data_IF_081192537143
#
_entry.id   IF_081192537143
#
_cell.length_a   1.000
_cell.length_b   1.000
_cell.length_c   1.000
_cell.angle_alpha   90.00
_cell.angle_beta   90.00
_cell.angle_gamma   90.00
#
_symmetry.space_group_name_H-M   'P 1'
#
loop_
_entity.id
_entity.type
_entity.pdbx_description
1 polymer ?
#
# COMPACT_ATOMS: atom_id res chain seq x y z
N UNK A 1 26.27 4.66 -8.27
CA UNK A 1 25.62 5.07 -7.51
C UNK A 1 24.68 3.80 -6.96
N UNK A 2 24.23 3.37 -6.33
CA UNK A 2 23.66 2.22 -5.93
C UNK A 2 21.93 2.44 -6.05
N UNK A 3 21.50 1.66 -6.44
CA UNK A 3 19.30 2.02 -6.43
C UNK A 3 19.24 2.46 -5.39
N UNK A 4 19.52 2.04 -4.07
CA UNK A 4 19.17 2.77 -2.87
C UNK A 4 19.45 3.98 -2.37
N UNK A 5 20.49 4.29 -3.03
CA UNK A 5 20.84 5.92 -3.00
C UNK A 5 20.41 6.78 -3.70
N UNK A 6 19.92 6.24 -4.85
CA UNK A 6 18.83 7.10 -5.83
C UNK A 6 17.88 7.18 -5.48
N UNK A 7 16.85 6.24 -4.54
CA UNK A 7 15.89 6.23 -4.07
C UNK A 7 15.31 7.76 -3.38
N UNK A 8 16.67 8.18 -2.60
CA UNK A 8 17.06 9.00 -1.70
C UNK A 8 16.50 10.92 -2.58
N UNK A 9 17.22 10.58 -4.17
CA UNK A 9 17.99 11.92 -4.46
C UNK A 9 16.77 11.95 -5.58
N UNK A 10 16.49 10.79 -6.54
CA UNK A 10 15.82 10.99 -7.54
C UNK A 10 14.50 11.45 -7.23
N UNK A 11 13.55 12.36 -8.05
CA UNK A 11 12.12 12.66 -7.74
C UNK A 11 11.48 12.91 -9.24
N UNK A 12 10.84 11.82 -9.65
CA UNK A 12 10.03 11.87 -11.21
C UNK A 12 9.69 13.22 -11.02
N UNK A 13 9.76 13.81 -11.73
CA UNK A 13 8.47 14.69 -12.49
C UNK A 13 7.28 14.17 -12.39
N UNK A 14 6.04 15.46 -11.88
CA UNK A 14 4.79 14.88 -12.27
C UNK A 14 4.47 15.10 -13.27
N UNK A 15 3.45 14.70 -13.82
CA UNK A 15 3.01 14.27 -15.04
C UNK A 15 2.00 15.30 -15.70
N UNK A 16 1.47 16.79 -16.00
CA UNK A 16 0.42 17.48 -16.27
C UNK A 16 0.37 16.83 -18.31
N UNK A 17 -0.79 16.15 -17.91
CA UNK A 17 -1.74 15.27 -19.41
C UNK A 17 -2.96 16.21 -19.54
N UNK A 18 -2.80 16.06 -20.72
CA UNK A 18 -3.97 16.77 -21.84
C UNK A 18 -5.34 16.37 -21.48
N UNK A 19 -6.95 16.53 -21.21
CA UNK A 19 -7.72 15.78 -21.54
C UNK A 19 -8.08 14.46 -22.09
N UNK A 20 -7.68 14.79 -23.43
CA UNK A 20 -7.47 14.25 -24.05
C UNK A 20 -6.55 12.54 -23.90
N UNK A 21 -5.30 12.69 -23.29
CA UNK A 21 -4.37 11.64 -22.59
C UNK A 21 -5.27 11.40 -21.21
N UNK A 22 -5.84 11.93 -20.63
CA UNK A 22 -6.51 11.38 -19.58
C UNK A 22 -8.20 10.22 -20.26
N UNK A 23 -8.69 10.78 -21.09
CA UNK A 23 -9.43 10.23 -21.37
C UNK A 23 -8.91 8.57 -22.12
N UNK A 24 -8.25 8.80 -23.16
CA UNK A 24 -7.11 7.39 -23.60
C UNK A 24 -6.91 6.40 -22.66
N UNK A 25 -6.35 6.75 -21.57
CA UNK A 25 -5.75 6.55 -20.59
C UNK A 25 -7.11 5.81 -19.47
N UNK A 26 -8.37 6.31 -19.08
CA UNK A 26 -9.29 5.99 -18.18
C UNK A 26 -10.27 4.82 -19.42
N UNK A 27 -10.22 4.88 -20.75
CA UNK A 27 -10.93 4.01 -21.51
C UNK A 27 -9.54 2.06 -21.77
N UNK A 28 -8.10 2.89 -21.73
CA UNK A 28 -7.63 1.64 -21.67
C UNK A 28 -7.46 1.31 -20.01
N UNK A 29 -7.84 1.57 -18.56
CA UNK A 29 -7.88 1.12 -17.61
C UNK A 29 -9.49 0.07 -17.99
N UNK A 30 -10.31 0.59 -18.23
CA UNK A 30 -11.70 -0.22 -18.53
C UNK A 30 -11.31 -1.49 -19.07
N UNK A 31 -10.39 -0.99 -20.22
CA UNK A 31 -10.37 -2.31 -21.62
C UNK A 31 -9.61 -3.02 -20.67
N UNK A 32 -8.42 -3.09 -19.40
CA UNK A 32 -7.76 -3.91 -19.19
C UNK A 32 -8.00 -4.68 -17.64
N UNK A 33 -9.45 -4.03 -17.13
CA UNK A 33 -10.16 -4.57 -16.13
C UNK A 33 -11.08 -5.80 -16.76
N UNK A 34 -11.70 -5.48 -17.85
CA UNK A 34 -12.57 -6.40 -18.61
C UNK A 34 -11.85 -7.51 -19.02
N UNK A 35 -10.80 -7.33 -19.67
CA UNK A 35 -10.25 -8.51 -20.16
C UNK A 35 -9.90 -9.40 -18.90
N UNK A 36 -8.97 -8.94 -18.25
CA UNK A 36 -8.48 -9.42 -17.33
C UNK A 36 -9.42 -9.81 -16.77
N UNK A 37 -10.91 -9.58 -16.18
CA UNK A 37 -11.69 -10.25 -15.21
C UNK A 37 -12.37 -11.78 -16.30
N UNK A 38 -12.27 -11.54 -17.83
CA UNK A 38 -12.21 -12.84 -18.35
C UNK A 38 -11.48 -13.44 -18.76
N UNK A 39 -10.12 -13.40 -18.93
CA UNK A 39 -9.27 -14.04 -18.80
C UNK A 39 -8.99 -14.69 -17.38
N UNK A 40 -9.49 -14.33 -16.05
CA UNK A 40 -9.36 -15.23 -14.89
C UNK A 40 -10.75 -15.92 -15.16
N UNK A 41 -11.91 -15.52 -15.57
CA UNK A 41 -13.08 -16.42 -15.54
C UNK A 41 -12.83 -17.50 -16.29
N UNK A 42 -12.13 -17.76 -17.62
CA UNK A 42 -11.58 -18.41 -18.42
C UNK A 42 -10.28 -19.17 -17.89
N UNK A 43 -9.92 -19.11 -16.60
CA UNK A 43 -8.36 -19.89 -16.39
C UNK A 43 -9.06 -21.31 -15.65
N UNK A 44 -8.57 -22.08 -16.22
CA UNK A 44 -8.43 -23.66 -15.88
C UNK A 44 -7.68 -23.74 -14.91
N UNK A 45 -8.29 -24.32 -13.80
CA UNK A 45 -7.15 -24.58 -12.61
C UNK A 45 -8.26 -26.38 -12.36
N UNK A 46 -6.88 -26.80 -11.27
CA UNK A 46 -7.67 -28.17 -11.33
C UNK A 46 -8.31 -28.13 -10.15
N UNK A 47 -8.87 -29.64 -9.39
CA UNK A 47 -10.00 -29.81 -8.51
C UNK A 47 -9.56 -29.05 -7.06
N UNK A 48 -8.05 -29.38 -6.66
CA UNK A 48 -6.89 -29.29 -6.06
C UNK A 48 -6.63 -27.44 -5.62
N UNK A 49 -6.78 -26.48 -7.09
CA UNK A 49 -6.70 -25.12 -6.48
C UNK A 49 -5.28 -25.30 -7.39
N UNK A 50 -4.78 -26.31 -8.04
CA UNK A 50 -3.16 -25.54 -8.96
C UNK A 50 -3.61 -25.55 -10.52
N UNK A 51 -2.53 -24.67 -10.86
CA UNK A 51 -2.03 -24.24 -12.30
C UNK A 51 -1.81 -25.62 -12.69
N UNK A 52 -1.69 -26.34 -14.65
CA UNK A 52 -2.17 -27.09 -15.39
C UNK A 52 -0.16 -27.52 -14.94
N UNK A 53 -0.11 -28.35 -14.66
CA UNK A 53 1.73 -28.37 -14.87
C UNK A 53 2.19 -28.82 -16.08
N UNK A 54 1.54 -28.99 -17.28
CA UNK A 54 1.81 -28.90 -18.69
C UNK A 54 2.23 -27.80 -18.86
N UNK A 55 1.35 -26.50 -18.31
CA UNK A 55 1.64 -25.32 -18.99
C UNK A 55 2.56 -24.46 -17.74
N UNK A 56 2.48 -24.82 -16.24
CA UNK A 56 3.07 -23.73 -15.51
C UNK A 56 4.23 -24.93 -14.66
N UNK A 57 5.25 -23.85 -14.03
CA UNK A 57 5.99 -24.71 -12.88
C UNK A 57 6.35 -24.33 -12.11
N UNK A 58 6.06 -24.04 -10.66
CA UNK A 58 5.88 -24.06 -9.31
C UNK A 58 7.79 -23.22 -9.21
N UNK A 59 7.38 -22.03 -9.02
CA UNK A 59 8.56 -21.16 -8.64
C UNK A 59 8.98 -20.87 -7.40
N UNK A 60 7.87 -20.43 -6.58
CA UNK A 60 7.81 -20.07 -4.78
C UNK A 60 6.62 -21.12 -4.24
N UNK A 61 6.33 -20.82 -3.07
CA UNK A 61 5.47 -20.89 -2.32
C UNK A 61 5.90 -20.36 -0.84
N UNK A 62 4.63 -19.47 -0.27
CA UNK A 62 4.70 -19.29 1.02
C UNK A 62 2.79 -19.03 1.52
N UNK A 63 2.97 -20.21 2.15
CA UNK A 63 1.46 -20.41 3.19
C UNK A 63 0.66 -21.00 1.84
N UNK A 64 -0.56 -20.73 1.76
CA UNK A 64 -1.44 -20.58 0.81
C UNK A 64 -0.94 -20.10 -0.74
N UNK A 65 -0.09 -19.13 -0.71
CA UNK A 65 0.37 -18.38 -1.95
C UNK A 65 1.54 -19.29 -2.42
N UNK A 66 1.27 -19.37 -4.04
CA UNK A 66 2.00 -20.42 -5.05
C UNK A 66 1.97 -19.58 -6.18
N UNK A 67 3.25 -19.13 -6.81
CA UNK A 67 3.83 -18.67 -7.88
C UNK A 67 4.37 -19.28 -8.91
N UNK A 68 3.71 -19.41 -9.72
CA UNK A 68 3.90 -20.39 -11.12
C UNK A 68 4.54 -19.42 -12.26
N UNK A 69 5.68 -19.73 -12.79
CA UNK A 69 5.88 -19.56 -14.13
C UNK A 69 5.55 -20.46 -15.35
N UNK A 70 5.21 -19.55 -16.45
CA UNK A 70 4.89 -20.22 -17.98
C UNK A 70 5.83 -21.30 -18.32
N UNK A 71 5.63 -22.56 -18.84
CA UNK A 71 6.97 -23.44 -19.70
C UNK A 71 6.82 -23.01 -21.05
N UNK A 72 8.29 -22.98 -21.27
CA UNK A 72 8.34 -22.66 -23.19
C UNK A 72 7.74 -23.63 -23.71
N UNK A 73 7.44 -24.76 -23.61
CA UNK A 73 6.76 -25.73 -24.26
C UNK A 73 5.13 -25.52 -24.93
N UNK A 74 4.58 -24.56 -23.93
CA UNK A 74 2.82 -24.21 -24.03
C UNK A 74 3.31 -23.00 -25.24
N UNK A 75 4.51 -22.25 -25.43
CA UNK A 75 5.00 -21.34 -26.80
C UNK A 75 4.19 -22.23 -28.14
N UNK A 76 4.54 -23.59 -28.14
CA UNK A 76 4.62 -24.38 -29.17
C UNK A 76 3.14 -24.54 -29.68
N UNK A 77 2.10 -25.20 -28.89
CA UNK A 77 0.98 -25.02 -29.00
C UNK A 77 0.16 -24.36 -29.63
N UNK A 78 0.88 -22.57 -29.75
CA UNK A 78 -0.28 -21.59 -29.76
C UNK A 78 0.00 -20.77 -31.47
N UNK A 79 0.93 -21.72 -32.19
CA UNK A 79 0.71 -21.24 -33.44
C UNK A 79 1.21 -19.63 -33.82
N UNK A 80 1.52 -19.07 -32.98
CA UNK A 80 1.68 -17.47 -33.11
C UNK A 80 3.15 -17.03 -33.16
N UNK A 81 3.26 -16.26 -34.09
CA UNK A 81 4.88 -16.38 -34.50
C UNK A 81 5.31 -14.81 -33.54
N UNK A 82 4.96 -14.19 -32.81
CA UNK A 82 5.03 -12.58 -31.83
C UNK A 82 5.92 -13.48 -30.69
N UNK A 83 6.78 -12.67 -30.31
CA UNK A 83 8.07 -13.06 -29.17
C UNK A 83 7.02 -13.19 -27.77
N UNK A 84 6.71 -14.18 -26.75
CA UNK A 84 5.92 -14.12 -26.10
C UNK A 84 6.51 -13.76 -24.52
N UNK A 85 6.19 -12.14 -24.50
CA UNK A 85 7.00 -12.02 -22.58
C UNK A 85 7.20 -12.89 -21.81
N UNK A 86 7.96 -12.83 -21.21
CA UNK A 86 8.32 -13.97 -20.11
C UNK A 86 6.61 -13.56 -18.93
N UNK A 87 6.17 -14.49 -18.22
CA UNK A 87 4.95 -14.78 -17.57
C UNK A 87 4.74 -15.39 -16.31
N UNK A 88 3.92 -14.76 -14.99
CA UNK A 88 4.17 -15.30 -14.28
C UNK A 88 1.80 -15.61 -13.76
N UNK A 89 2.18 -16.39 -13.41
CA UNK A 89 0.67 -16.81 -12.74
C UNK A 89 1.13 -17.00 -10.52
N UNK A 90 -0.20 -16.24 -10.22
CA UNK A 90 -0.30 -16.41 -8.80
C UNK A 90 -1.55 -16.98 -8.43
N UNK A 91 -1.68 -17.99 -7.33
CA UNK A 91 -2.97 -18.71 -7.16
C UNK A 91 -2.93 -19.17 -5.79
N UNK A 92 -4.09 -18.50 -4.88
CA UNK A 92 -4.09 -18.86 -3.60
C UNK A 92 -4.71 -17.86 -2.96
N UNK A 93 -4.55 -18.51 -1.20
CA UNK A 93 -5.54 -17.91 -0.47
C UNK A 93 -4.97 -16.79 0.87
N UNK A 94 -5.81 -15.86 1.41
CA UNK A 94 -5.38 -15.54 2.46
C UNK A 94 -6.63 -15.08 3.20
N UNK A 95 -6.19 -15.24 4.78
CA UNK A 95 -6.98 -15.05 6.27
C UNK A 95 -7.37 -13.91 6.14
N UNK A 96 -8.33 -13.76 5.89
CA UNK A 96 -9.31 -12.23 6.28
C UNK A 96 -10.49 -11.58 5.05
N UNK A 97 -10.67 -10.01 5.09
CA UNK A 97 -12.09 -10.07 4.43
C UNK A 97 -11.51 -9.49 3.02
N UNK A 98 -12.16 -9.29 1.98
CA UNK A 98 -11.96 -8.72 0.73
C UNK A 98 -11.74 -7.21 0.92
N UNK A 99 -12.39 -6.17 1.56
CA UNK A 99 -12.27 -4.86 1.82
C UNK A 99 -11.02 -4.69 2.41
N UNK A 100 -10.49 -5.51 3.69
CA UNK A 100 -9.24 -5.50 4.35
C UNK A 100 -7.66 -5.74 2.83
N UNK A 101 -7.59 -6.83 2.09
CA UNK A 101 -7.15 -6.58 1.04
C UNK A 101 -7.16 -5.66 -0.29
N UNK A 102 -8.23 -4.94 0.00
CA UNK A 102 -8.58 -3.45 -1.24
C UNK A 102 -7.96 -2.30 -0.66
N UNK A 103 -8.11 -2.47 1.02
CA UNK A 103 -7.72 -1.24 2.11
C UNK A 103 -5.93 -1.47 1.78
N UNK A 104 -5.62 -1.94 1.47
CA UNK A 104 -3.98 -2.09 1.20
C UNK A 104 -3.44 -2.09 -0.77
N UNK A 105 -4.14 -2.49 -1.24
CA UNK A 105 -4.19 -2.96 -3.00
C UNK A 105 -4.29 -1.26 -3.30
N UNK A 106 -5.41 -0.87 -3.03
CA UNK A 106 -5.89 0.58 -3.76
C UNK A 106 -4.34 1.94 -3.29
N UNK A 107 -3.85 1.96 -2.51
CA UNK A 107 -2.82 2.94 -2.37
C UNK A 107 -2.81 3.46 -3.54
N UNK A 108 -3.12 5.02 -3.10
CA UNK A 108 -3.42 6.20 -4.29
C UNK A 108 -2.89 7.12 -4.09
N UNK A 109 -2.16 7.68 -3.08
CA UNK A 109 -0.95 8.76 -2.29
C UNK A 109 0.23 8.06 -2.53
N UNK A 110 1.35 9.10 -2.60
CA UNK A 110 2.50 8.97 -2.40
C UNK A 110 2.74 8.13 -0.59
N UNK A 111 2.18 8.57 0.39
CA UNK A 111 2.15 8.21 1.67
C UNK A 111 1.53 6.43 1.61
N UNK A 112 0.45 6.66 0.84
CA UNK A 112 -0.27 5.06 0.92
C UNK A 112 0.60 4.23 0.11
N UNK A 113 1.79 4.32 -0.93
CA UNK A 113 2.23 3.45 -1.34
C UNK A 113 3.37 3.05 -0.77
N UNK A 114 4.25 4.31 -0.11
CA UNK A 114 5.42 3.83 0.83
C UNK A 114 4.91 3.07 2.11
N UNK A 115 3.77 3.66 2.89
CA UNK A 115 3.60 2.55 3.95
C UNK A 115 3.13 1.34 3.71
N UNK A 116 2.61 0.82 2.50
CA UNK A 116 2.11 -0.52 2.23
C UNK A 116 2.86 -0.88 1.51
N UNK A 117 4.18 -0.76 0.94
CA UNK A 117 5.35 -1.28 0.26
C UNK A 117 6.18 -1.79 1.48
N UNK A 118 6.75 -0.40 2.46
CA UNK A 118 7.35 -1.03 3.94
C UNK A 118 6.67 -2.42 4.92
N UNK A 119 5.45 -2.14 4.88
CA UNK A 119 4.51 -2.78 5.82
C UNK A 119 4.73 -4.48 5.14
N UNK A 120 4.95 -4.64 3.68
CA UNK A 120 4.59 -5.71 2.68
C UNK A 120 5.89 -6.42 2.53
N UNK A 121 6.94 -5.14 2.58
CA UNK A 121 8.23 -5.66 2.13
C UNK A 121 8.40 -6.09 0.79
N UNK A 122 7.79 -5.43 -0.30
CA UNK A 122 7.24 -6.08 -1.57
C UNK A 122 8.31 -6.10 -2.45
N UNK A 123 10.10 -5.05 -1.73
CA UNK A 123 10.89 -4.90 -2.59
C UNK A 123 10.70 -3.64 -3.76
N UNK A 124 9.76 -3.23 -3.38
CA UNK A 124 10.19 -1.35 -4.42
C UNK A 124 10.66 -0.53 -3.61
N UNK A 125 11.72 -0.07 -4.07
CA UNK A 125 12.84 0.88 -3.13
C UNK A 125 12.24 2.40 -3.05
N UNK A 126 11.61 2.69 -4.17
CA UNK A 126 11.15 3.86 -3.83
C UNK A 126 9.63 3.83 -5.05
N UNK A 127 8.88 5.34 -4.84
CA UNK A 127 7.59 4.92 -5.67
C UNK A 127 7.18 5.92 -5.76
N UNK A 128 6.05 6.78 -6.66
CA UNK A 128 5.77 8.24 -6.47
C UNK A 128 4.19 7.99 -7.72
N UNK A 129 3.46 8.62 -7.15
CA UNK A 129 1.95 8.66 -8.21
C UNK A 129 2.26 10.61 -8.98
N UNK A 130 3.02 10.05 -10.10
CA UNK A 130 3.03 11.23 -11.41
C UNK A 130 1.96 11.94 -11.46
N UNK A 131 0.73 11.23 -11.62
CA UNK A 131 -0.35 12.10 -11.73
C UNK A 131 -1.77 11.07 -11.64
N UNK A 132 -3.03 11.93 -10.62
CA UNK A 132 -4.23 11.20 -10.69
C UNK A 132 -5.04 11.62 -11.34
N UNK A 133 -6.21 10.59 -11.88
CA UNK A 133 -6.72 10.30 -13.05
C UNK A 133 -8.24 10.44 -12.68
N UNK A 134 -8.37 9.36 -12.05
CA UNK A 134 -9.67 9.10 -10.88
C UNK A 134 -9.47 9.04 -9.17
N UNK A 135 -9.62 9.80 -8.31
CA UNK A 135 -9.29 9.66 -7.13
C UNK A 135 -10.68 8.86 -6.20
N UNK A 136 -9.99 8.27 -5.60
CA UNK A 136 -11.05 7.71 -4.16
C UNK A 136 -12.44 8.60 -3.79
N UNK A 137 -13.30 7.80 -3.50
CA UNK A 137 -14.77 8.95 -3.10
C UNK A 137 -15.23 8.47 -1.71
N UNK A 138 -15.96 8.76 -1.43
CA UNK A 138 -16.75 7.98 -0.33
C UNK A 138 -17.31 6.98 -0.45
N UNK A 139 -18.51 7.15 -1.73
CA UNK A 139 -19.08 5.74 -2.05
C UNK A 139 -18.07 4.58 -2.91
N UNK A 140 -16.69 5.30 -3.32
CA UNK A 140 -16.14 4.41 -3.79
C UNK A 140 -14.48 3.81 -3.10
N UNK A 141 -14.38 4.10 -1.94
CA UNK A 141 -12.75 4.31 -1.45
C UNK A 141 -11.94 3.51 -1.58
N UNK A 142 -12.14 2.38 -2.58
CA UNK A 142 -10.87 1.42 -3.19
C UNK A 142 -10.89 2.07 -4.61
N UNK A 143 -11.46 2.93 -4.83
CA UNK A 143 -11.49 3.02 -6.82
C UNK A 143 -10.29 4.42 -6.71
N UNK A 144 -9.75 3.93 -7.85
CA UNK A 144 -8.35 5.09 -8.14
C UNK A 144 -8.02 4.41 -9.66
N UNK A 145 -7.59 5.78 -10.69
CA UNK A 145 -6.65 5.31 -11.75
C UNK A 145 -5.82 6.46 -11.61
N UNK A 146 -4.89 5.61 -11.95
CA UNK A 146 -3.76 6.94 -11.87
C UNK A 146 -1.86 6.64 -12.79
N UNK A 147 -1.20 7.38 -12.43
CA UNK A 147 0.09 6.98 -13.49
C UNK A 147 1.13 7.02 -11.98
N UNK A 148 1.65 5.91 -11.89
CA UNK A 148 2.97 5.64 -10.88
C UNK A 148 3.66 4.94 -11.55
N UNK A 149 5.32 5.44 -10.96
CA UNK A 149 6.55 5.24 -10.89
C UNK A 149 6.92 4.34 -9.81
N UNK A 150 7.57 3.67 -10.16
CA UNK A 150 7.88 2.05 -8.68
C UNK A 150 9.60 1.88 -9.17
N UNK A 151 10.24 2.03 -7.85
CA UNK A 151 11.84 1.37 -8.53
C UNK A 151 11.75 0.59 -7.23
N UNK A 152 12.74 -0.43 -8.56
CA UNK A 152 13.07 -1.59 -7.86
C UNK A 152 14.45 -1.57 -7.99
N UNK A 153 15.15 -3.23 -7.41
CA UNK A 153 17.35 -2.99 -7.27
C UNK A 153 17.64 -2.68 -8.58
N UNK A 154 17.20 -3.02 -9.83
CA UNK A 154 18.14 -2.62 -10.70
C UNK A 154 16.80 -2.00 -12.23
N UNK A 155 15.23 -1.82 -11.86
CA UNK A 155 14.72 -1.46 -12.96
C UNK A 155 13.66 -0.56 -12.04
N UNK A 156 12.72 0.12 -12.96
CA UNK A 156 11.51 1.20 -13.11
C UNK A 156 10.93 0.71 -13.69
N UNK A 157 9.78 1.44 -13.22
CA UNK A 157 8.57 1.36 -13.86
C UNK A 157 7.66 2.59 -13.78
N UNK A 158 6.73 2.77 -15.25
CA UNK A 158 6.18 3.85 -15.48
C UNK A 158 5.14 3.30 -15.71
N UNK A 159 3.93 3.33 -14.86
CA UNK A 159 2.31 1.74 -15.33
C UNK A 159 1.29 3.15 -14.83
N UNK A 160 0.10 2.96 -15.48
CA UNK A 160 -0.83 3.08 -15.39
C UNK A 160 -1.16 2.10 -14.44
N UNK A 161 -2.26 2.79 -13.50
CA UNK A 161 -2.77 1.63 -11.83
C UNK A 161 -4.14 1.98 -11.99
N UNK A 162 -4.88 0.86 -12.12
CA UNK A 162 -6.17 0.96 -11.61
C UNK A 162 -6.74 0.28 -10.79
N UNK A 163 -7.39 0.74 -9.53
CA UNK A 163 -8.22 -0.51 -8.72
C UNK A 163 -9.39 -0.44 -8.69
N UNK A 164 -10.12 -0.84 -7.88
CA UNK A 164 -11.35 -0.96 -7.51
C UNK A 164 -12.15 -2.45 -7.19
N UNK A 165 -13.65 -2.40 -6.94
CA UNK A 165 -14.35 -3.75 -6.78
C UNK A 165 -15.69 -4.03 -7.64
N UNK A 166 -15.58 -4.72 -9.10
CA UNK A 166 -16.38 -4.71 -9.90
C UNK A 166 -17.28 -6.04 -9.67
N UNK A 167 -18.56 -5.71 -9.68
CA UNK A 167 -19.80 -6.31 -9.08
C UNK A 167 -20.31 -7.09 -9.73
N UNK A 168 -20.92 -7.89 -9.96
CA UNK A 168 -21.43 -9.13 -10.98
C UNK A 168 -23.09 -8.96 -10.95
N UNK A 169 -23.47 -9.44 -12.00
CA UNK A 169 -24.95 -9.53 -11.97
C UNK A 169 -25.52 -10.43 -11.18
N UNK A 170 -25.04 -11.35 -10.07
CA UNK A 170 -25.13 -12.16 -9.38
C UNK A 170 -24.93 -11.95 -7.94
N UNK A 171 -24.50 -10.45 -8.17
CA UNK A 171 -23.82 -9.67 -6.59
C UNK A 171 -22.53 -10.29 -6.41
N UNK A 172 -21.63 -11.54 -6.99
CA UNK A 172 -20.43 -11.80 -6.44
C UNK A 172 -19.51 -9.92 -6.80
N UNK A 173 -18.56 -9.90 -5.47
CA UNK A 173 -17.79 -9.23 -5.39
C UNK A 173 -16.70 -9.66 -5.70
N UNK A 174 -15.80 -9.06 -7.18
CA UNK A 174 -14.33 -8.62 -7.20
C UNK A 174 -13.17 -7.76 -7.02
N UNK A 175 -12.64 -7.88 -5.71
CA UNK A 175 -11.56 -7.05 -6.17
C UNK A 175 -10.68 -6.83 -7.16
N UNK A 176 -10.06 -6.01 -7.50
CA UNK A 176 -8.98 -5.64 -8.70
C UNK A 176 -8.21 -4.46 -8.93
N UNK A 177 -6.74 -4.60 -8.43
CA UNK A 177 -5.85 -4.10 -8.60
C UNK A 177 -4.52 -4.34 -10.03
N UNK A 178 -4.33 -3.48 -11.32
CA UNK A 178 -4.12 -3.62 -12.44
C UNK A 178 -3.20 -2.72 -12.43
N UNK A 179 -1.92 -2.80 -12.73
CA UNK A 179 -0.69 -2.01 -13.47
C UNK A 179 -0.12 -2.57 -14.88
N UNK A 180 -0.35 -1.37 -15.79
CA UNK A 180 0.03 -1.43 -17.05
C UNK A 180 1.28 -0.60 -17.53
N UNK A 181 2.54 -0.78 -18.10
CA UNK A 181 3.22 0.30 -18.60
C UNK A 181 2.77 0.98 -19.20
N UNK A 182 3.27 2.26 -19.19
CA UNK A 182 2.84 3.25 -20.67
C UNK A 182 4.31 4.31 -20.28
N UNK A 183 3.90 4.75 -21.98
CA UNK A 183 5.83 5.26 -22.10
C UNK A 183 5.04 6.81 -21.65
N UNK A 184 6.15 7.71 -21.40
CA UNK A 184 5.87 9.34 -21.36
C UNK A 184 7.44 10.08 -21.70
N UNK A 185 7.36 10.43 -22.98
CA UNK A 185 8.43 11.57 -23.30
C UNK A 185 9.00 12.43 -21.90
N UNK A 186 8.35 13.00 -21.44
CA UNK A 186 8.65 13.67 -20.31
C UNK A 186 9.44 12.83 -19.04
N UNK A 187 9.16 11.57 -18.87
CA UNK A 187 9.60 10.93 -18.14
C UNK A 187 10.98 10.47 -18.39
N UNK A 188 12.49 10.14 -18.25
CA UNK A 188 13.31 10.10 -18.56
C UNK A 188 13.60 8.92 -17.99
N UNK A 189 14.54 8.33 -18.88
CA UNK A 189 15.13 6.58 -18.30
C UNK A 189 16.50 7.12 -16.78
N UNK A 190 16.72 6.24 -16.55
CA UNK A 190 17.78 6.65 -15.62
C UNK A 190 18.77 5.25 -16.03
N UNK A 191 18.82 4.97 -17.37
CA UNK A 191 20.41 4.31 -17.34
C UNK A 191 21.56 4.65 -17.31
N UNK A 192 21.62 6.00 -16.97
CA UNK A 192 23.01 6.66 -17.00
C UNK A 192 23.40 6.53 -15.09
N UNK A 193 22.56 5.38 -14.66
CA UNK A 193 22.79 5.01 -13.13
C UNK A 193 22.25 3.83 -13.24
N UNK A 194 22.53 3.18 -14.35
CA UNK A 194 22.46 1.71 -14.33
C UNK A 194 20.88 1.30 -13.72
N UNK A 195 20.27 1.78 -13.80
CA UNK A 195 18.32 1.53 -13.37
C UNK A 195 17.92 1.27 -14.79
N UNK A 196 17.22 -0.14 -15.40
CA UNK A 196 16.74 0.10 -16.77
C UNK A 196 15.18 0.40 -16.54
N UNK A 197 14.82 0.83 -17.44
CA UNK A 197 13.43 1.00 -17.87
C UNK A 197 12.64 -0.58 -18.10
N UNK A 198 11.79 -0.90 -17.39
CA UNK A 198 11.33 -2.40 -17.87
C UNK A 198 9.79 -2.09 -17.71
N UNK A 199 8.98 -2.96 -19.05
CA UNK A 199 7.96 -2.85 -19.04
C UNK A 199 7.10 -3.97 -18.41
N UNK A 200 5.92 -3.40 -17.86
CA UNK A 200 5.01 -5.15 -17.28
C UNK A 200 3.47 -4.46 -17.37
N UNK A 201 2.81 -5.63 -17.20
CA UNK A 201 1.46 -6.14 -17.23
C UNK A 201 1.04 -6.51 -16.27
N UNK A 202 0.52 -6.53 -15.36
CA UNK A 202 0.31 -7.36 -14.03
C UNK A 202 -1.32 -6.82 -13.19
N UNK A 203 -2.13 -7.96 -13.33
CA UNK A 203 -3.22 -8.15 -13.00
C UNK A 203 -3.35 -8.65 -11.69
N UNK A 204 -3.85 -8.18 -10.65
CA UNK A 204 -4.39 -8.98 -9.40
C UNK A 204 -5.33 -8.77 -8.85
N UNK A 205 -6.64 -10.18 -8.82
CA UNK A 205 -7.74 -10.21 -8.69
C UNK A 205 -8.02 -10.85 -7.54
N UNK A 206 -8.84 -10.58 -6.20
CA UNK A 206 -9.26 -10.64 -4.96
C UNK A 206 -10.89 -11.18 -5.44
N UNK A 207 -11.04 -12.27 -4.82
CA UNK A 207 -12.91 -12.53 -4.65
C UNK A 207 -13.34 -13.10 -3.27
N UNK A 208 -13.74 -13.08 -2.37
CA UNK A 208 -14.53 -13.33 -0.87
C UNK A 208 -15.13 -14.75 -1.18
N UNK A 209 -13.70 -16.02 -1.26
CA UNK A 209 -14.25 -17.38 -1.26
C UNK A 209 -14.96 -18.12 -0.03
N UNK A 210 -14.70 -17.53 1.35
CA UNK A 210 -15.46 -17.83 2.39
C UNK A 210 -15.67 -16.72 2.89
N UNK A 211 -16.59 -16.73 4.02
CA UNK A 211 -16.57 -15.24 5.31
C UNK A 211 -15.46 -14.95 5.66
N UNK A 212 -14.04 -15.91 5.61
CA UNK A 212 -13.12 -15.30 6.35
C UNK A 212 -11.83 -15.73 5.68
N UNK A 213 -11.90 -16.29 4.27
CA UNK A 213 -11.12 -16.41 3.34
C UNK A 213 -11.38 -15.63 1.90
N UNK A 214 -9.92 -14.99 1.64
CA UNK A 214 -9.87 -14.25 -0.06
C UNK A 214 -9.12 -15.17 -0.68
N UNK A 215 -9.63 -15.17 -1.80
CA UNK A 215 -9.03 -15.81 -2.84
C UNK A 215 -8.27 -14.96 -3.69
N UNK A 216 -7.07 -14.95 -3.99
CA UNK A 216 -5.99 -14.54 -4.56
C UNK A 216 -5.33 -15.07 -5.86
N UNK A 217 -5.62 -14.17 -7.38
CA UNK A 217 -5.10 -14.46 -8.14
C UNK A 217 -4.24 -13.80 -8.80
N UNK A 218 -3.55 -13.89 -9.54
CA UNK A 218 -2.58 -12.76 -10.31
C UNK A 218 -1.98 -12.73 -11.95
N UNK A 219 -1.91 -12.09 -12.87
CA UNK A 219 -1.13 -12.55 -13.97
C UNK A 219 -0.56 -11.56 -14.27
N UNK A 220 0.98 -11.88 -14.30
CA UNK A 220 2.06 -10.48 -14.98
C UNK A 220 3.09 -11.01 -16.59
N UNK A 221 2.80 -10.01 -17.01
CA UNK A 221 3.71 -9.80 -18.64
C UNK A 221 4.73 -8.99 -18.31
N UNK A 222 5.69 -9.63 -18.17
CA UNK A 222 7.44 -8.83 -18.15
C UNK A 222 8.28 -8.82 -19.24
N UNK A 223 8.85 -7.63 -19.94
CA UNK A 223 9.16 -7.24 -20.59
C UNK A 223 10.67 -6.31 -20.44
N UNK A 224 11.36 -6.94 -19.92
CA UNK A 224 12.69 -6.58 -19.17
C UNK A 224 14.06 -5.96 -20.35
N UNK A 225 13.22 -5.37 -21.61
CA UNK A 225 14.11 -4.95 -22.67
C UNK A 225 15.64 -5.55 -23.02
N UNK A 226 16.56 -6.22 -22.66
CA UNK A 226 17.57 -7.01 -22.28
C UNK A 226 17.57 -8.20 -23.45
N UNK A 227 18.44 -7.47 -24.64
CA UNK A 227 19.00 -9.16 -25.56
C UNK A 227 20.06 -9.44 -25.44
N UNK A 228 20.97 -8.77 -24.22
CA UNK A 228 22.33 -8.95 -24.14
C UNK A 228 22.48 -9.40 -22.33
N UNK A 229 21.74 -9.79 -21.67
CA UNK A 229 21.51 -10.43 -20.39
C UNK A 229 20.64 -11.15 -19.88
N UNK A 230 20.44 -12.70 -20.56
CA UNK A 230 19.32 -13.43 -19.95
C UNK A 230 19.66 -14.26 -18.47
N UNK A 231 20.30 -13.97 -17.90
CA UNK A 231 21.17 -14.29 -16.47
C UNK A 231 20.33 -13.25 -15.86
N UNK A 232 20.40 -11.73 -16.06
CA UNK A 232 19.31 -10.47 -15.38
C UNK A 232 18.15 -10.88 -15.59
N UNK A 233 17.63 -11.10 -16.70
CA UNK A 233 16.14 -11.31 -16.85
C UNK A 233 15.48 -12.68 -16.06
N UNK A 234 16.69 -13.60 -15.66
CA UNK A 234 16.33 -14.83 -15.17
C UNK A 234 16.23 -14.21 -13.57
N UNK A 235 17.07 -13.91 -13.72
CA UNK A 235 17.18 -13.39 -11.86
C UNK A 235 16.10 -12.04 -11.82
N UNK A 236 15.56 -11.31 -12.77
CA UNK A 236 14.55 -10.31 -12.29
C UNK A 236 13.35 -11.21 -11.95
N UNK A 237 13.07 -11.99 -13.03
CA UNK A 237 11.84 -13.14 -13.09
C UNK A 237 11.92 -14.04 -11.59
N UNK A 238 12.93 -14.23 -11.41
CA UNK A 238 12.96 -14.89 -9.70
C UNK A 238 12.54 -13.94 -9.17
N UNK A 239 12.97 -12.72 -8.75
CA UNK A 239 12.78 -11.47 -8.12
C UNK A 239 11.51 -11.09 -7.94
N UNK A 240 10.98 -11.24 -8.77
CA UNK A 240 8.89 -10.92 -9.00
C UNK A 240 8.63 -11.40 -8.56
N UNK A 241 8.92 -12.92 -8.81
CA UNK A 241 8.42 -13.95 -8.30
C UNK A 241 8.44 -14.04 -6.91
N UNK A 242 9.23 -13.85 -6.05
CA UNK A 242 9.33 -13.57 -4.47
C UNK A 242 8.89 -12.50 -4.01
N UNK A 243 9.32 -11.24 -4.61
CA UNK A 243 7.85 -10.24 -4.32
C UNK A 243 6.37 -10.39 -4.46
N UNK A 244 6.24 -10.85 -4.98
CA UNK A 244 4.42 -11.74 -5.04
C UNK A 244 4.11 -12.36 -3.87
N UNK A 245 5.02 -13.07 -3.63
CA UNK A 245 4.66 -14.07 -1.88
C UNK A 245 4.81 -12.74 -0.78
N UNK A 246 4.65 -11.45 -0.97
CA UNK A 246 3.90 -10.21 -0.17
C UNK A 246 2.48 -10.45 0.03
N UNK A 247 1.97 -10.88 -1.07
CA UNK A 247 0.42 -11.48 -0.71
C UNK A 247 0.46 -11.83 -0.07
N UNK A 248 0.68 -12.71 0.98
CA UNK A 248 0.48 -13.19 2.17
C UNK A 248 0.63 -12.35 3.46
N UNK A 249 0.70 -11.18 3.29
CA UNK A 249 1.19 -10.27 3.92
C UNK A 249 -0.10 -9.39 3.88
N UNK A 250 -0.99 -9.07 2.86
CA UNK A 250 -2.23 -7.89 2.88
C UNK A 250 -2.52 -7.90 4.24
N UNK A 251 -3.98 -9.03 4.88
CA UNK A 251 -4.26 -9.00 6.00
C UNK A 251 -3.58 -8.37 7.07
N UNK A 252 -2.64 -9.05 7.50
CA UNK A 252 -0.94 -8.02 8.38
C UNK A 252 -1.16 -6.47 8.20
N UNK A 253 -0.59 -6.46 6.62
CA UNK A 253 -0.53 -4.74 6.51
C UNK A 253 -1.96 -3.97 6.65
N UNK A 254 -2.99 -4.60 6.67
CA UNK A 254 -4.22 -3.76 6.53
C UNK A 254 -4.51 -3.60 8.13
N UNK A 255 -4.36 -4.62 8.78
CA UNK A 255 -4.30 -4.82 10.26
C UNK A 255 -3.54 -3.71 10.83
N UNK A 256 -1.92 -3.20 10.16
CA UNK A 256 -1.37 -2.35 10.49
C UNK A 256 -1.89 -0.82 9.93
N UNK A 257 -2.49 -0.83 8.98
CA UNK A 257 -3.15 0.39 8.75
C UNK A 257 -4.06 0.88 9.56
N UNK A 258 -5.04 -0.07 9.98
CA UNK A 258 -6.14 0.03 11.02
C UNK A 258 -5.39 0.36 12.46
N UNK A 259 -4.56 -0.25 12.84
CA UNK A 259 -4.08 0.19 13.74
C UNK A 259 -3.49 1.43 14.09
N UNK A 260 -2.57 1.85 13.06
CA UNK A 260 -2.38 3.66 12.65
C UNK A 260 -3.30 4.68 12.54
N UNK A 261 -4.22 4.23 12.19
CA UNK A 261 -5.84 4.84 11.85
C UNK A 261 -6.39 4.91 13.42
N UNK A 262 -6.29 4.13 14.33
CA UNK A 262 -7.09 3.92 15.60
C UNK A 262 -5.91 4.47 16.40
N UNK A 263 -4.56 4.58 16.48
CA UNK A 263 -3.88 5.43 17.34
C UNK A 263 -3.73 6.94 16.97
N UNK A 264 -3.97 7.22 15.96
CA UNK A 264 -3.96 8.79 15.38
C UNK A 264 -5.15 9.67 16.06
N UNK A 265 -6.55 8.95 15.79
CA UNK A 265 -7.93 9.04 15.66
C UNK A 265 -8.34 9.36 17.29
N UNK A 266 -7.15 7.77 18.44
CA UNK A 266 -7.16 8.39 19.87
C UNK A 266 -6.24 9.67 20.39
N UNK A 267 -4.97 9.82 19.72
CA UNK A 267 -4.36 10.78 19.97
C UNK A 267 -4.66 12.20 19.49
N UNK A 268 -5.97 12.22 18.97
CA UNK A 268 -6.46 13.54 17.86
C UNK A 268 -5.59 14.03 16.95
N UNK A 269 -4.28 13.12 16.35
CA UNK A 269 -4.12 13.28 15.29
C UNK A 269 -4.44 13.42 14.01
N UNK A 270 -4.36 14.10 12.77
CA UNK A 270 -4.23 14.56 11.40
C UNK A 270 -4.33 13.42 10.95
N UNK A 271 -4.92 12.96 9.51
CA UNK A 271 -4.36 11.62 8.46
C UNK A 271 -3.13 12.26 7.99
N UNK A 272 -2.20 11.23 8.06
CA UNK A 272 -0.79 11.54 7.91
C UNK A 272 -0.64 12.83 8.71
N UNK A 273 -0.92 13.21 9.89
CA UNK A 273 -0.10 13.88 10.86
C UNK A 273 1.44 13.04 10.99
N UNK A 274 2.21 14.18 11.70
CA UNK A 274 3.53 13.55 12.64
C UNK A 274 3.16 13.05 13.62
N UNK A 275 3.74 11.17 13.64
CA UNK A 275 3.53 10.78 14.96
C UNK A 275 4.99 10.46 15.47
N UNK A 276 5.06 10.88 16.22
CA UNK A 276 6.35 10.42 17.28
C UNK A 276 6.66 8.98 17.53
N UNK A 277 7.27 8.56 17.00
CA UNK A 277 7.88 7.40 17.00
C UNK A 277 9.38 7.17 18.30
N UNK A 278 8.96 8.02 19.02
CA UNK A 278 9.99 7.68 20.18
C UNK A 278 10.74 6.51 20.64
N UNK A 279 12.26 6.15 20.79
CA UNK A 279 12.82 5.71 21.27
C UNK A 279 12.47 5.22 22.92
N UNK A 280 11.47 4.18 22.80
CA UNK A 280 11.33 3.57 24.49
C UNK A 280 12.93 3.39 25.16
N UNK A 281 13.28 3.87 25.58
CA UNK A 281 14.68 3.30 26.64
C UNK A 281 13.53 2.47 27.33
N UNK A 282 13.74 0.99 27.42
CA UNK A 282 13.27 0.07 28.25
C UNK A 282 13.70 0.17 29.41
N UNK A 283 14.32 1.15 29.74
CA UNK A 283 14.96 1.33 31.37
C UNK A 283 14.15 2.68 31.94
N UNK A 284 13.66 3.73 30.82
CA UNK A 284 13.21 5.02 31.40
C UNK A 284 11.54 5.10 31.16
N UNK A 285 10.79 4.83 32.01
CA UNK A 285 9.53 5.06 32.72
C UNK A 285 9.13 5.12 34.24
N UNK A 286 9.97 5.35 34.66
CA UNK A 286 9.40 6.54 35.67
C UNK A 286 9.49 8.36 35.18
N UNK A 287 8.46 8.61 34.11
CA UNK A 287 8.03 10.27 34.93
C UNK A 287 7.12 10.80 34.33
N UNK A 288 6.16 11.17 34.41
CA UNK A 288 5.47 12.12 33.76
C UNK A 288 3.92 11.89 34.19
N UNK A 289 3.44 12.24 34.94
CA UNK A 289 1.63 12.61 35.55
C UNK A 289 0.79 12.33 34.49
N UNK A 290 0.18 11.09 35.16
CA UNK A 290 -1.20 9.76 34.92
C UNK A 290 -1.62 9.86 36.45
N UNK A 291 -2.68 10.41 36.44
CA UNK A 291 -2.85 9.61 37.65
C UNK A 291 -3.23 8.39 38.01
N UNK A 292 -2.61 8.50 39.44
CA UNK A 292 -3.02 6.53 39.97
C UNK A 292 -3.99 6.16 39.23
N UNK A 293 -3.59 4.80 38.52
CA UNK A 293 -4.38 4.06 37.88
C UNK A 293 -4.18 2.80 37.95
N UNK A 294 -4.64 1.87 38.88
CA UNK A 294 -4.42 0.72 39.35
C UNK A 294 -3.61 -0.25 38.81
N UNK A 295 -2.77 -0.61 40.60
CA UNK A 295 -1.97 -1.67 40.32
C UNK A 295 -1.84 -3.44 39.49
N UNK A 296 -2.89 -3.29 38.54
CA UNK A 296 -3.35 -4.16 38.14
C UNK A 296 -3.31 -3.94 36.40
N UNK A 297 -2.93 -5.13 35.65
CA UNK A 297 -3.55 -5.16 34.31
C UNK A 297 -4.45 -4.70 34.04
N UNK A 298 -4.91 -3.69 33.09
CA UNK A 298 -6.10 -3.02 32.38
C UNK A 298 -6.87 -4.08 31.95
N UNK A 299 -6.71 -5.43 31.04
CA UNK A 299 -7.40 -6.66 30.71
C UNK A 299 -7.98 -7.48 31.51
N UNK A 300 -6.99 -7.99 32.27
CA UNK A 300 -7.32 -8.76 33.14
C UNK A 300 -7.37 -8.87 34.79
N UNK A 301 -7.11 -7.57 35.37
CA UNK A 301 -6.94 -7.12 36.43
C UNK A 301 -6.37 -7.50 37.39
N UNK A 302 -5.00 -8.49 36.95
CA UNK A 302 -4.24 -9.16 38.01
C UNK A 302 -3.02 -8.18 37.99
N UNK A 303 -2.55 -8.11 39.72
CA UNK A 303 -1.25 -7.39 39.86
C UNK A 303 -0.15 -7.37 38.98
N UNK A 304 0.38 -6.64 38.84
CA UNK A 304 1.49 -6.52 37.52
C UNK A 304 2.93 -7.11 38.58
N UNK A 305 2.71 -7.93 40.10
CA UNK A 305 3.62 -8.44 40.80
C UNK A 305 5.44 -8.05 40.44
N UNK A 306 6.23 -8.80 39.69
CA UNK A 306 7.75 -8.42 39.42
C UNK A 306 7.43 -8.49 37.92
N UNK A 307 6.56 -8.60 37.32
CA UNK A 307 6.72 -7.92 35.88
C UNK A 307 6.73 -6.82 35.27
N UNK A 308 7.44 -6.49 34.29
CA UNK A 308 7.61 -4.92 33.51
C UNK A 308 6.54 -4.64 33.61
N UNK A 309 5.88 -3.82 33.60
CA UNK A 309 4.44 -2.81 33.04
C UNK A 309 4.95 -2.39 31.98
N UNK A 310 3.80 -2.95 31.16
CA UNK A 310 3.77 -2.26 29.38
C UNK A 310 3.05 -1.80 29.14
N UNK A 311 3.01 -0.36 28.74
CA UNK A 311 1.74 0.47 28.01
C UNK A 311 1.04 -0.18 26.94
N UNK A 312 0.34 -0.12 26.76
CA UNK A 312 -0.69 -0.23 25.29
C UNK A 312 -0.46 1.48 24.83
N UNK A 313 0.03 1.41 23.34
CA UNK A 313 0.01 2.83 23.07
C UNK A 313 -1.46 3.23 21.99
N UNK A 314 -2.70 2.37 22.39
CA UNK A 314 -3.47 2.83 21.90
C UNK A 314 -4.11 3.36 22.95
N UNK A 315 -4.55 2.82 24.14
CA UNK A 315 -5.33 3.62 25.23
C UNK A 315 -4.29 3.37 26.50
N UNK A 316 -3.01 3.71 25.87
CA UNK A 316 -2.33 4.04 27.28
C UNK A 316 -2.77 3.27 28.76
N UNK A 317 -3.14 2.31 28.96
CA UNK A 317 -3.16 1.81 30.15
C UNK A 317 -2.18 0.49 30.11
N UNK A 318 -1.91 0.40 31.59
CA UNK A 318 -0.83 -0.49 32.14
C UNK A 318 -1.35 -2.17 31.46
N UNK A 319 -0.38 -2.77 30.83
CA UNK A 319 -0.77 -4.53 30.76
C UNK A 319 0.57 -5.16 31.44
N UNK A 320 -0.24 -6.95 32.04
CA UNK A 320 0.72 -7.75 31.77
C UNK A 320 1.72 -8.36 30.49
N UNK A 321 2.61 -9.36 30.52
CA UNK A 321 3.20 -9.90 29.71
C UNK A 321 1.82 -10.56 28.38
N UNK A 322 1.36 -11.01 29.18
CA UNK A 322 0.16 -12.27 28.76
C UNK A 322 -1.23 -11.68 27.99
N UNK A 323 -1.28 -10.20 28.45
CA UNK A 323 -2.28 -9.27 27.56
C UNK A 323 -1.63 -8.16 26.48
N UNK A 324 -0.04 -8.22 26.55
CA UNK A 324 0.78 -7.56 25.55
C UNK A 324 0.85 -8.07 24.28
N UNK A 325 0.91 -7.56 23.17
CA UNK A 325 0.68 -8.08 21.80
C UNK A 325 1.48 -7.08 21.20
N UNK A 326 3.36 -7.43 20.69
CA UNK A 326 3.66 -6.64 19.88
C UNK A 326 3.53 -6.65 18.38
N UNK A 327 3.34 -5.49 17.86
CA UNK A 327 2.84 -5.40 16.40
C UNK A 327 4.15 -4.53 15.97
N UNK A 328 4.06 -4.66 14.60
CA UNK A 328 5.10 -3.43 13.51
C UNK A 328 3.81 -2.41 13.29
N UNK A 329 4.71 -1.03 13.27
CA UNK A 329 3.60 0.28 13.60
C UNK A 329 4.43 0.79 12.01
N UNK A 330 4.15 1.19 11.15
CA UNK A 330 4.81 2.14 9.93
C UNK A 330 3.80 3.50 10.14
N UNK A 331 4.39 4.58 9.83
CA UNK A 331 4.33 5.93 10.06
C UNK A 331 5.39 6.87 9.01
N UNK A 332 4.82 8.06 8.26
CA UNK A 332 5.98 8.98 8.03
C UNK A 332 6.40 9.73 9.00
N UNK A 333 7.98 9.67 8.63
CA UNK A 333 8.62 10.70 9.50
C UNK A 333 8.00 11.92 8.93
N UNK A 334 8.29 13.59 9.82
CA UNK A 334 8.33 14.55 9.29
C UNK A 334 8.39 14.96 8.24
N UNK A 335 9.21 14.75 7.43
CA UNK A 335 10.19 14.99 6.61
C UNK A 335 8.82 14.50 4.89
N UNK A 336 8.50 13.57 5.44
CA UNK A 336 6.92 12.93 4.69
C UNK A 336 7.61 11.91 3.40
N UNK A 337 9.20 11.61 3.49
CA UNK A 337 9.63 11.22 2.68
C UNK A 337 10.26 10.03 3.37
N UNK A 338 10.31 9.77 4.31
CA UNK A 338 11.16 8.71 5.30
C UNK A 338 10.10 7.96 6.22
N UNK A 339 10.07 6.66 6.14
CA UNK A 339 9.31 5.80 6.22
C UNK A 339 10.11 5.07 7.54
N UNK A 340 9.31 5.73 8.70
CA UNK A 340 9.92 5.14 10.45
C UNK A 340 9.07 4.02 10.58
N UNK A 341 9.85 2.51 11.15
CA UNK A 341 8.81 1.30 11.24
C UNK A 341 9.08 1.11 12.65
N UNK A 342 8.64 0.49 13.76
CA UNK A 342 9.30 0.05 14.96
C UNK A 342 7.94 -1.01 15.69
N UNK A 343 8.33 -2.23 16.53
CA UNK A 343 7.65 -2.83 16.94
C UNK A 343 6.96 -1.89 18.51
N UNK A 344 5.49 -2.19 18.51
CA UNK A 344 4.97 -0.90 19.31
C UNK A 344 4.16 -2.55 20.61
N UNK A 345 3.79 -2.12 21.75
CA UNK A 345 3.05 -2.53 22.92
C UNK A 345 1.20 -2.33 22.22
N UNK A 346 0.90 -3.08 22.39
CA UNK A 346 -0.83 -3.49 22.59
C UNK A 346 -1.47 -4.45 23.20
N UNK A 347 -2.23 -3.66 24.12
CA UNK A 347 -3.19 -4.38 24.97
C UNK A 347 -4.04 -5.27 23.62
N UNK A 348 -4.40 -6.90 24.38
CA UNK A 348 -4.90 -7.71 23.32
C UNK A 348 -7.16 -7.31 23.09
N UNK A 349 -6.92 -6.54 24.13
CA UNK A 349 -8.49 -5.62 23.71
C UNK A 349 -8.44 -5.05 22.27
N UNK A 350 -7.51 -3.85 22.36
CA UNK A 350 -7.32 -2.75 21.45
C UNK A 350 -6.84 -3.67 19.58
N UNK A 351 -6.18 -4.51 19.99
CA UNK A 351 -6.22 -5.88 19.07
C UNK A 351 -7.05 -6.22 18.44
N UNK A 352 -7.84 -6.86 19.30
CA UNK A 352 -9.63 -7.67 19.23
C UNK A 352 -10.20 -6.37 18.21
N UNK A 353 -10.24 -5.02 18.82
CA UNK A 353 -11.10 -4.01 18.20
C UNK A 353 -10.59 -3.58 16.32
N UNK A 354 -9.16 -3.67 16.68
CA UNK A 354 -8.11 -3.12 15.82
C UNK A 354 -8.41 -4.25 14.67
N UNK A 355 -8.68 -5.64 14.61
CA UNK A 355 -8.87 -6.28 13.88
C UNK A 355 -10.14 -6.45 13.28
N UNK A 356 -11.23 -5.92 13.93
CA UNK A 356 -12.25 -6.17 13.37
C UNK A 356 -12.88 -4.98 12.98
N UNK A 357 -12.73 -3.87 12.97
CA UNK A 357 -12.50 -2.46 12.19
C UNK A 357 -12.72 -2.88 10.96
N UNK A 358 -13.48 -1.73 10.39
CA UNK A 358 -14.26 -1.86 9.13
C UNK A 358 -13.28 -1.32 8.46
N UNK A 359 -12.55 -1.87 7.27
CA UNK A 359 -11.64 -1.08 6.26
C UNK A 359 -12.55 0.06 5.73
N UNK A 360 -13.87 -0.05 5.36
CA UNK A 360 -14.21 0.84 3.83
C UNK A 360 -14.52 1.73 4.86
N UNK A 361 -15.57 1.92 6.33
CA UNK A 361 -15.31 3.20 6.94
C UNK A 361 -14.21 3.68 7.06
N UNK A 362 -13.04 3.42 7.72
CA UNK A 362 -11.61 3.69 7.88
C UNK A 362 -11.44 4.56 6.73
N UNK A 363 -10.99 3.78 5.46
CA UNK A 363 -10.72 4.28 4.38
C UNK A 363 -11.76 5.68 3.79
N UNK A 364 -12.98 5.69 4.19
CA UNK A 364 -14.16 6.72 4.33
C UNK A 364 -13.73 7.89 4.76
N UNK A 365 -13.44 7.63 6.07
CA UNK A 365 -12.51 8.81 7.39
C UNK A 365 -11.85 9.15 7.10
N UNK A 366 -10.72 8.82 5.94
CA UNK A 366 -9.44 9.19 5.60
C UNK A 366 -9.46 10.08 4.53
N UNK A 367 -10.48 9.72 3.64
CA UNK A 367 -10.85 9.77 2.16
C UNK A 367 -11.13 11.44 2.61
N UNK A 368 -12.44 11.47 3.92
CA UNK A 368 -12.98 12.51 4.09
C UNK A 368 -12.04 13.69 5.04
N UNK A 369 -11.55 13.53 5.87
CA UNK A 369 -10.21 14.04 6.42
C UNK A 369 -9.64 14.86 5.46
N UNK A 370 -9.08 14.01 4.45
CA UNK A 370 -8.57 14.95 3.50
C UNK A 370 -9.05 15.60 2.11
N UNK A 371 -10.15 16.06 2.20
CA UNK A 371 -10.66 16.89 1.81
C UNK A 371 -11.42 18.00 2.22
N UNK A 372 -11.29 17.97 3.76
CA UNK A 372 -11.57 19.13 4.46
C UNK A 372 -10.19 20.12 4.45
N UNK A 373 -10.52 21.01 4.05
CA UNK A 373 -10.02 22.54 4.24
C UNK A 373 -9.21 22.59 4.91
N UNK A 374 -7.56 22.59 4.81
CA UNK A 374 -7.13 22.91 6.40
C UNK A 374 -7.53 24.32 6.81
N UNK A 375 -8.01 24.33 8.18
CA UNK A 375 -7.85 25.60 9.18
C UNK A 375 -7.13 26.39 8.67
N UNK A 376 -7.90 28.21 7.87
CA UNK A 376 -6.82 29.25 7.93
C UNK A 376 -6.59 29.59 8.82
N UNK A 377 -5.19 29.69 9.21
CA UNK A 377 -4.52 30.43 10.58
C UNK A 377 -5.52 32.23 10.37
N UNK A 378 -6.54 32.10 11.07
CA UNK A 378 -6.65 33.45 10.61
C UNK A 378 -6.20 34.57 11.31
N UNK A 379 -5.42 35.63 10.24
CA UNK A 379 -4.61 36.64 10.74
C UNK A 379 -5.49 37.43 11.90
N UNK A 380 -4.24 37.70 12.98
CA UNK A 380 -4.95 38.50 14.19
C UNK A 380 -5.85 39.81 13.28
N UNK A 381 -7.02 39.55 13.72
CA UNK A 381 -7.73 40.84 13.50
C UNK A 381 -6.89 41.65 14.30
N UNK A 382 -6.10 42.49 12.75
CA UNK A 382 -5.65 44.26 13.45
C UNK A 382 -6.75 45.02 14.07
N UNK A 383 -7.00 44.85 15.59
CA UNK A 383 -7.66 45.60 16.58
C UNK A 383 -7.44 47.37 15.84
N UNK A 384 -8.92 47.89 15.52
CA UNK A 384 -8.96 49.18 15.10
C UNK A 384 -8.59 50.07 16.42
N UNK A 385 -7.03 50.25 16.79
CA UNK A 385 -6.79 50.94 17.29
C UNK A 385 -5.55 52.10 16.87
N UNK A 386 -5.07 52.18 15.17
CA UNK A 386 -4.67 53.03 14.85
C UNK A 386 -5.40 53.97 13.98
N UNK A 387 -6.45 54.40 14.27
CA UNK A 387 -7.47 55.39 13.24
C UNK A 387 -7.42 56.62 13.98
N UNK A 388 -6.51 57.26 15.11
CA UNK A 388 -5.94 58.26 15.93
C UNK A 388 -4.55 58.33 16.78
N UNK A 389 -3.82 58.68 15.49
CA UNK A 389 -2.76 59.26 15.23
C UNK A 389 -2.25 59.81 14.21
N UNK A 390 -2.83 60.65 13.34
CA UNK A 390 -2.80 61.44 12.48
C UNK A 390 -3.45 62.45 11.89
N UNK A 391 -3.61 63.14 13.36
CA UNK A 391 -4.19 64.72 12.92
C UNK A 391 -3.89 65.30 14.54
N UNK A 392 -2.64 65.39 14.29
CA UNK A 392 -2.11 66.83 15.00
C UNK A 392 -0.65 66.57 15.05
N UNK A 393 -0.31 67.26 13.67
CA UNK A 393 1.47 67.71 13.58
C UNK A 393 1.00 69.07 12.48
N UNK A 394 0.54 69.94 12.43
CA UNK A 394 0.33 71.02 11.43
C UNK A 394 -0.08 72.40 12.20
N UNK A 395 0.48 72.70 12.97
CA UNK A 395 0.39 73.85 13.79
C UNK A 395 2.16 74.25 14.49
N UNK A 396 3.05 74.62 13.85
CA UNK A 396 4.10 75.76 14.69
C UNK A 396 5.56 76.33 13.54
#
# INVERSE_FOLDING_TARGET
MKAQDLAHYYIPPKLNLSESDVGSLRELADTLVTHNIESYRALLVSSDGHADARQWKELRRKDDIRVYKERPAAYATSGSTLPRLPSLLLLGTVVGKLEDVMFVAAAATDEQMKLTSRCLQDGVLDSKVLQSIVRPTDDHPFRHVGVKWRLHDARDYVCLDTTGIATSCNGEQLGFSISHSVAFAKIPSLDKFGIERANMSVCCLFRQKTPETVECYARGFFDFRSNSNELLNTLSMNAVATQWLSFSRYVVCADMKKLVWRMRKNWGLPVNGPMAIEPVDEHATQSANVEKSSNGCSVCNRSHGFSLRRTCKICQRGVCSSCNVKKLVCVLAPDRRTVLDKKRSFCTMCMYEVTRSDAVSIARDEIRELQSPEPQDDEPETTADERIASIDKTST
#
